data_IF_176175441029
#
_entry.id   IF_176175441029
#
_cell.length_a   1.000
_cell.length_b   1.000
_cell.length_c   1.000
_cell.angle_alpha   90.00
_cell.angle_beta   90.00
_cell.angle_gamma   90.00
#
_symmetry.space_group_name_H-M   'P 1'
#
loop_
_entity.id
_entity.type
_entity.pdbx_description
1 polymer ?
#
# COMPACT_ATOMS: atom_id res chain seq x y z
N UNK A 1 -25.84 -0.99 -7.16
CA UNK A 1 -24.43 -1.14 -7.86
C UNK A 1 -24.74 -2.06 -9.30
N UNK A 2 -25.81 -2.93 -9.44
CA UNK A 2 -26.14 -3.30 -10.68
C UNK A 2 -27.06 -2.39 -11.15
N UNK A 3 -27.87 -2.11 -10.81
CA UNK A 3 -28.81 -0.87 -11.48
C UNK A 3 -28.35 0.54 -11.99
N UNK A 4 -26.80 0.77 -11.51
CA UNK A 4 -26.20 1.76 -11.89
C UNK A 4 -24.83 1.47 -13.40
N UNK A 5 -24.66 0.28 -12.95
CA UNK A 5 -23.24 -0.22 -13.77
C UNK A 5 -24.08 -0.62 -15.36
N UNK A 6 -25.24 -0.77 -15.21
CA UNK A 6 -26.27 -1.00 -16.60
C UNK A 6 -26.69 0.36 -16.85
N UNK A 7 -26.97 1.02 -16.07
CA UNK A 7 -27.60 2.88 -16.60
C UNK A 7 -26.27 3.49 -17.22
N UNK A 8 -25.21 3.31 -16.73
CA UNK A 8 -23.72 3.97 -17.66
C UNK A 8 -22.63 3.37 -18.12
N UNK A 9 -23.54 2.20 -19.38
CA UNK A 9 -22.38 1.79 -20.45
C UNK A 9 -21.42 1.15 -20.10
N UNK A 10 -21.78 0.18 -18.95
CA UNK A 10 -21.38 -0.89 -18.76
C UNK A 10 -20.02 -0.78 -17.92
N UNK A 11 -19.43 1.04 -17.66
CA UNK A 11 -18.00 1.54 -16.95
C UNK A 11 -18.37 0.97 -15.28
N UNK A 12 -17.49 0.50 -14.67
CA UNK A 12 -17.56 -0.46 -13.62
C UNK A 12 -17.13 1.30 -12.50
N UNK A 13 -15.97 1.77 -13.33
CA UNK A 13 -15.24 2.98 -12.56
C UNK A 13 -16.67 3.96 -12.39
N UNK A 14 -17.46 4.09 -13.22
CA UNK A 14 -18.32 5.30 -13.28
C UNK A 14 -19.90 5.06 -12.39
N UNK A 15 -19.74 3.47 -12.41
CA UNK A 15 -20.80 2.95 -10.94
C UNK A 15 -20.19 3.04 -9.94
N UNK A 16 -19.16 3.00 -9.09
CA UNK A 16 -18.35 2.75 -8.06
C UNK A 16 -18.56 4.23 -7.79
N UNK A 17 -18.34 4.93 -8.60
CA UNK A 17 -18.13 6.63 -8.58
C UNK A 17 -19.77 7.39 -7.54
N UNK A 18 -20.77 7.09 -8.87
CA UNK A 18 -22.03 7.46 -8.34
C UNK A 18 -22.93 6.78 -7.77
N UNK A 19 -22.38 5.50 -7.31
CA UNK A 19 -23.04 4.63 -6.08
C UNK A 19 -22.42 4.71 -4.76
N UNK A 20 -21.25 5.31 -4.56
CA UNK A 20 -19.98 5.36 -3.45
C UNK A 20 -19.72 6.70 -3.28
N UNK A 21 -19.40 7.40 -3.94
CA UNK A 21 -18.34 8.49 -4.23
C UNK A 21 -18.97 9.66 -3.33
N UNK A 22 -20.19 9.84 -2.93
CA UNK A 22 -20.94 10.21 -1.75
C UNK A 22 -20.15 9.94 -0.33
N UNK A 23 -20.44 8.98 0.10
CA UNK A 23 -19.78 7.97 1.12
C UNK A 23 -18.52 7.84 1.23
N UNK A 24 -17.71 8.06 -0.03
CA UNK A 24 -16.06 8.02 -0.04
C UNK A 24 -15.84 9.67 0.19
N UNK A 25 -16.21 10.36 0.29
CA UNK A 25 -16.34 12.10 0.86
C UNK A 25 -16.54 12.20 1.56
N UNK A 26 -17.72 11.46 2.33
CA UNK A 26 -18.21 11.98 3.53
C UNK A 26 -16.78 11.29 4.84
N UNK A 27 -16.28 9.86 4.24
CA UNK A 27 -15.43 9.50 4.88
C UNK A 27 -14.16 10.07 4.80
N UNK A 28 -13.76 10.83 3.89
CA UNK A 28 -12.57 11.39 3.39
C UNK A 28 -12.52 12.65 3.96
N UNK A 29 -14.03 13.67 4.41
CA UNK A 29 -14.01 14.42 5.47
C UNK A 29 -13.84 14.16 6.70
N UNK A 30 -14.08 13.01 7.08
CA UNK A 30 -14.15 12.39 8.34
C UNK A 30 -12.66 12.06 9.14
N UNK A 31 -11.62 11.63 8.06
CA UNK A 31 -10.83 11.16 8.03
C UNK A 31 -9.71 12.23 7.94
N UNK A 32 -10.26 13.69 7.28
CA UNK A 32 -8.85 15.04 7.28
C UNK A 32 -9.65 15.62 8.75
N UNK A 33 -11.05 15.40 9.71
CA UNK A 33 -10.65 15.75 11.15
C UNK A 33 -10.02 14.99 11.46
N UNK A 34 -9.81 13.50 11.79
CA UNK A 34 -8.96 12.74 12.36
C UNK A 34 -7.47 13.55 12.39
N UNK A 35 -7.03 13.69 11.70
CA UNK A 35 -5.63 14.58 11.05
C UNK A 35 -5.39 15.22 11.72
N UNK A 36 -6.13 16.28 11.67
CA UNK A 36 -6.64 17.36 12.26
C UNK A 36 -6.43 17.87 13.77
N UNK A 37 -7.02 16.61 14.44
CA UNK A 37 -6.91 16.14 16.24
C UNK A 37 -5.56 15.82 16.18
N UNK A 38 -5.24 14.81 15.26
CA UNK A 38 -3.86 14.39 15.45
C UNK A 38 -2.62 15.46 15.60
N UNK A 39 -2.85 16.41 14.41
CA UNK A 39 -1.96 17.66 14.17
C UNK A 39 -2.30 18.58 15.64
N UNK A 40 -3.50 18.35 16.24
CA UNK A 40 -3.63 19.39 17.30
C UNK A 40 -2.38 19.00 18.82
N UNK A 41 -1.59 18.24 18.73
CA UNK A 41 -0.65 17.75 19.93
C UNK A 41 0.57 18.63 19.51
N UNK A 42 1.17 18.92 18.55
CA UNK A 42 2.28 19.87 18.29
C UNK A 42 2.28 21.09 18.47
N UNK A 43 0.91 21.61 17.92
CA UNK A 43 0.18 23.31 18.88
C UNK A 43 0.38 23.28 20.19
N UNK A 44 -0.63 22.18 21.07
CA UNK A 44 -0.82 22.02 22.17
C UNK A 44 0.85 21.91 22.89
N UNK A 45 1.66 21.29 22.31
CA UNK A 45 3.15 21.42 22.92
C UNK A 45 3.59 22.32 23.06
N UNK A 46 3.54 23.25 21.88
CA UNK A 46 4.03 24.69 21.76
C UNK A 46 3.60 25.60 22.62
N UNK A 47 2.34 25.71 22.75
CA UNK A 47 1.80 26.24 24.11
C UNK A 47 1.81 26.08 25.03
N UNK A 48 2.05 24.93 25.41
CA UNK A 48 2.19 24.05 27.21
C UNK A 48 4.02 24.65 27.20
N UNK A 49 4.84 24.48 26.09
CA UNK A 49 6.46 25.25 26.91
C UNK A 49 6.61 26.23 26.44
N UNK A 50 5.57 27.31 26.04
CA UNK A 50 6.11 29.12 25.90
C UNK A 50 5.19 28.95 27.58
N UNK A 51 4.17 28.02 28.09
CA UNK A 51 3.49 28.90 29.47
C UNK A 51 4.87 28.11 30.52
N UNK A 52 5.58 26.94 30.24
CA UNK A 52 6.49 27.35 31.21
C UNK A 52 7.53 27.89 31.35
N UNK A 53 8.32 28.35 29.95
CA UNK A 53 8.87 29.26 30.26
C UNK A 53 8.77 30.86 30.49
N UNK A 54 7.57 31.13 30.95
CA UNK A 54 6.91 32.09 31.41
C UNK A 54 6.97 32.30 33.21
N UNK A 55 7.76 33.82 32.95
CA UNK A 55 7.89 34.04 34.43
C UNK A 55 6.70 33.87 35.75
N UNK A 56 5.33 33.75 34.90
CA UNK A 56 4.21 34.12 35.92
C UNK A 56 3.18 33.04 35.00
N UNK A 57 2.90 31.72 35.61
CA UNK A 57 1.89 30.92 35.04
C UNK A 57 0.71 31.24 34.85
N UNK A 58 -0.27 31.35 34.24
CA UNK A 58 -1.33 30.90 33.85
C UNK A 58 -1.94 29.73 33.89
N UNK A 59 -2.11 29.13 34.93
CA UNK A 59 -2.90 28.06 35.28
C UNK A 59 -3.77 27.90 34.33
N UNK A 60 -4.96 29.02 34.45
CA UNK A 60 -5.87 28.97 33.91
C UNK A 60 -6.55 28.91 32.32
N UNK A 61 -5.30 29.35 31.41
CA UNK A 61 -4.72 28.96 30.21
C UNK A 61 -4.61 27.85 29.71
N UNK A 62 -3.73 27.72 30.37
CA UNK A 62 -2.86 25.66 30.67
C UNK A 62 -3.89 24.94 30.26
N UNK A 63 -4.60 24.71 31.40
CA UNK A 63 -5.64 23.97 31.75
C UNK A 63 -6.67 23.51 30.51
N UNK A 64 -7.00 25.03 30.46
CA UNK A 64 -8.09 25.28 28.77
C UNK A 64 -7.68 24.29 27.57
N UNK A 65 -6.07 24.96 27.21
CA UNK A 65 -5.57 23.91 26.14
C UNK A 65 -5.49 22.52 26.23
N UNK A 66 -4.97 22.01 27.71
CA UNK A 66 -5.04 20.41 27.98
C UNK A 66 -6.43 19.59 27.99
N UNK A 67 -7.58 20.33 28.25
CA UNK A 67 -8.73 20.04 28.53
C UNK A 67 -9.22 19.96 26.44
N UNK A 68 -8.83 20.51 26.24
CA UNK A 68 -9.08 20.94 24.83
C UNK A 68 -8.72 19.86 24.01
N UNK A 69 -7.11 19.93 23.97
CA UNK A 69 -6.51 18.24 23.66
C UNK A 69 -7.24 16.89 23.90
N UNK A 70 -7.15 16.61 25.47
CA UNK A 70 -7.45 15.74 25.93
C UNK A 70 -9.21 15.36 24.86
N UNK A 71 -10.11 16.27 24.82
CA UNK A 71 -11.35 16.51 24.33
C UNK A 71 -11.24 15.68 22.63
N UNK A 72 -9.95 16.30 21.65
CA UNK A 72 -9.67 16.58 20.74
C UNK A 72 -9.24 14.76 20.55
N UNK A 73 -8.44 14.43 21.70
CA UNK A 73 -7.85 13.03 21.25
C UNK A 73 -8.99 11.79 21.62
N UNK A 74 -9.98 12.47 22.23
CA UNK A 74 -11.39 11.41 22.95
C UNK A 74 -12.15 11.58 21.73
N UNK A 75 -12.37 12.44 20.68
CA UNK A 75 -13.03 12.76 19.34
C UNK A 75 -12.75 11.73 18.72
N UNK A 76 -11.14 11.67 18.15
CA UNK A 76 -10.33 11.10 17.56
C UNK A 76 -10.13 9.47 17.89
N UNK A 77 -10.62 9.45 19.26
CA UNK A 77 -10.38 7.87 19.63
C UNK A 77 -11.51 6.93 19.06
N UNK A 78 -12.69 8.00 18.89
CA UNK A 78 -14.37 7.31 18.29
C UNK A 78 -14.68 7.84 16.65
N UNK A 79 -13.86 8.74 16.64
CA UNK A 79 -14.05 8.83 15.12
C UNK A 79 -13.20 7.85 14.08
N UNK A 80 -11.49 7.89 14.01
CA UNK A 80 -10.82 7.21 13.76
C UNK A 80 -11.43 5.63 13.06
N UNK A 81 -11.61 4.60 14.65
CA UNK A 81 -12.03 3.23 13.96
C UNK A 81 -13.53 3.36 13.57
N UNK A 82 -14.47 4.30 13.49
CA UNK A 82 -15.92 4.46 13.00
C UNK A 82 -15.70 4.23 11.26
N UNK A 83 -14.41 5.53 11.23
CA UNK A 83 -14.24 6.11 9.80
C UNK A 83 -13.29 4.98 8.85
N UNK A 84 -12.54 4.21 9.64
CA UNK A 84 -12.06 2.78 9.31
C UNK A 84 -13.27 2.14 9.04
N UNK A 85 -13.61 1.49 10.02
CA UNK A 85 -14.37 0.82 10.05
C UNK A 85 -15.67 0.95 8.29
N UNK A 86 -16.07 2.17 8.61
CA UNK A 86 -16.85 2.67 7.30
C UNK A 86 -16.65 2.11 6.09
N UNK A 87 -15.02 2.51 5.75
CA UNK A 87 -14.35 2.56 4.58
C UNK A 87 -14.27 0.70 4.00
N UNK A 88 -13.62 0.24 5.21
CA UNK A 88 -13.31 -1.34 4.69
C UNK A 88 -14.54 -1.64 4.49
N UNK A 89 -15.86 -1.80 5.13
CA UNK A 89 -17.12 -1.91 4.95
C UNK A 89 -17.57 -1.79 3.69
N UNK A 90 -17.35 -0.58 2.92
CA UNK A 90 -17.61 -0.30 1.62
C UNK A 90 -17.05 -0.74 0.52
N UNK A 91 -15.28 -1.06 0.59
CA UNK A 91 -14.37 -1.54 -0.31
C UNK A 91 -14.67 -2.93 -0.16
N UNK A 92 -15.11 -3.32 1.06
CA UNK A 92 -16.03 -5.27 0.90
C UNK A 92 -17.23 -5.24 0.32
N UNK A 93 -18.26 -4.90 0.40
CA UNK A 93 -19.14 -4.34 -0.36
C UNK A 93 -18.69 -3.97 -2.11
N UNK A 94 -17.80 -3.54 -2.39
CA UNK A 94 -17.50 -3.28 -3.64
C UNK A 94 -16.80 -4.54 -4.42
N UNK A 95 -15.78 -5.11 -3.51
CA UNK A 95 -15.14 -6.39 -3.31
C UNK A 95 -15.84 -7.38 -3.98
N UNK A 96 -16.84 -7.56 -3.39
CA UNK A 96 -17.94 -8.72 -3.44
C UNK A 96 -18.85 -8.29 -4.77
N UNK A 97 -19.22 -6.99 -5.01
CA UNK A 97 -20.13 -6.90 -5.94
C UNK A 97 -19.44 -7.23 -7.69
N UNK A 98 -18.27 -6.80 -7.30
CA UNK A 98 -17.25 -7.02 -8.41
C UNK A 98 -17.28 -8.24 -9.22
N UNK A 99 -16.49 -9.05 -8.01
CA UNK A 99 -16.71 -10.85 -7.79
C UNK A 99 -17.70 -11.23 -8.06
N UNK A 100 -18.77 -10.99 -7.88
CA UNK A 100 -20.08 -11.44 -8.42
C UNK A 100 -20.49 -11.14 -9.89
N UNK A 101 -20.46 -9.72 -9.72
CA UNK A 101 -20.53 -9.10 -11.49
C UNK A 101 -19.63 -10.42 -12.60
N UNK A 102 -18.54 -10.11 -12.13
CA UNK A 102 -17.31 -11.50 -12.91
C UNK A 102 -17.69 -13.04 -12.93
N UNK A 103 -18.20 -13.38 -12.06
CA UNK A 103 -18.69 -14.56 -11.77
C UNK A 103 -20.28 -14.89 -12.82
N UNK A 104 -20.92 -13.56 -12.66
CA UNK A 104 -22.07 -13.58 -13.25
C UNK A 104 -22.08 -13.47 -15.06
N UNK A 105 -21.24 -13.12 -15.64
CA UNK A 105 -20.43 -12.83 -16.93
C UNK A 105 -19.35 -13.95 -17.09
N UNK A 106 -18.91 -14.54 -16.51
CA UNK A 106 -17.76 -15.77 -17.14
C UNK A 106 -19.03 -16.77 -17.20
N UNK A 107 -19.93 -17.27 -16.07
CA UNK A 107 -21.40 -18.17 -16.11
C UNK A 107 -22.40 -17.95 -17.30
N UNK A 108 -22.36 -16.43 -17.98
CA UNK A 108 -22.91 -16.28 -19.06
C UNK A 108 -22.42 -16.67 -20.51
N UNK A 109 -21.33 -17.18 -20.71
CA UNK A 109 -20.00 -16.61 -21.62
C UNK A 109 -20.30 -18.38 -22.24
N UNK A 110 -20.63 -18.52 -23.29
CA UNK A 110 -20.47 -19.58 -24.17
C UNK A 110 -19.80 -20.41 -24.02
N UNK A 111 -20.14 -22.07 -24.29
CA UNK A 111 -18.62 -22.93 -23.72
C UNK A 111 -17.74 -22.90 -24.70
N UNK A 112 -18.26 -22.72 -26.43
CA UNK A 112 -17.29 -22.48 -27.41
C UNK A 112 -16.16 -21.45 -27.04
N UNK A 113 -16.81 -20.18 -26.49
CA UNK A 113 -15.28 -19.21 -26.31
C UNK A 113 -14.50 -19.15 -25.16
N UNK A 114 -14.54 -20.86 -24.37
CA UNK A 114 -14.03 -21.19 -23.37
C UNK A 114 -12.10 -21.94 -23.79
N UNK A 115 -11.45 -21.18 -24.07
CA UNK A 115 -9.92 -21.65 -23.70
C UNK A 115 -9.71 -21.66 -22.69
N UNK A 116 -8.26 -22.07 -22.69
CA UNK A 116 -7.80 -22.66 -21.29
C UNK A 116 -7.07 -21.24 -21.16
N UNK A 117 -6.56 -20.80 -21.42
CA UNK A 117 -6.06 -19.63 -21.62
C UNK A 117 -7.08 -18.40 -20.84
N UNK A 118 -8.08 -18.33 -21.15
CA UNK A 118 -8.89 -17.41 -21.18
C UNK A 118 -9.55 -17.67 -19.47
N UNK A 119 -9.82 -19.03 -19.19
CA UNK A 119 -10.14 -19.85 -17.55
C UNK A 119 -8.99 -18.82 -17.10
N UNK A 120 -7.49 -18.91 -17.59
CA UNK A 120 -6.69 -18.93 -16.36
C UNK A 120 -6.45 -17.04 -16.34
N UNK A 121 -6.42 -16.33 -16.92
CA UNK A 121 -7.09 -14.78 -17.18
C UNK A 121 -8.26 -14.59 -16.67
N UNK A 122 -9.19 -15.01 -16.70
CA UNK A 122 -10.65 -14.38 -15.55
C UNK A 122 -10.09 -15.18 -14.30
N UNK A 123 -9.81 -16.42 -14.17
CA UNK A 123 -8.95 -16.14 -12.74
C UNK A 123 -7.87 -15.36 -11.83
N UNK A 124 -6.66 -15.22 -12.91
CA UNK A 124 -6.12 -13.45 -12.42
C UNK A 124 -6.75 -12.13 -11.94
N UNK A 125 -7.53 -12.23 -12.85
CA UNK A 125 -8.85 -10.84 -13.15
C UNK A 125 -9.30 -11.38 -11.41
N UNK A 126 -10.03 -12.55 -11.17
CA UNK A 126 -10.73 -12.53 -10.08
C UNK A 126 -9.67 -12.68 -8.82
N UNK A 127 -8.75 -12.64 -8.80
CA UNK A 127 -7.90 -13.30 -7.58
C UNK A 127 -6.89 -11.97 -7.22
N UNK A 128 -6.18 -11.61 -8.22
CA UNK A 128 -5.42 -10.94 -8.17
C UNK A 128 -5.73 -8.89 -8.66
N UNK A 129 -6.25 -8.81 -9.55
CA UNK A 129 -6.42 -7.57 -10.21
C UNK A 129 -7.71 -6.94 -9.24
N UNK A 130 -8.62 -7.98 -9.35
CA UNK A 130 -10.03 -7.38 -8.02
C UNK A 130 -9.50 -6.84 -7.00
N UNK A 131 -8.10 -7.35 -6.14
CA UNK A 131 -7.81 -7.37 -4.85
C UNK A 131 -6.82 -6.24 -5.37
N UNK A 132 -6.11 -5.82 -6.41
CA UNK A 132 -5.38 -4.43 -6.28
C UNK A 132 -6.73 -3.45 -6.79
N UNK A 133 -7.75 -3.22 -7.40
CA UNK A 133 -9.18 -2.33 -7.14
C UNK A 133 -9.32 -1.88 -5.84
N UNK A 134 -9.45 -2.70 -5.11
CA UNK A 134 -9.73 -2.78 -3.58
C UNK A 134 -8.91 -1.81 -2.86
N UNK A 135 -7.49 -2.25 -3.03
CA UNK A 135 -6.32 -1.38 -2.14
C UNK A 135 -6.19 -0.26 -2.62
N UNK A 136 -6.38 0.10 -4.15
CA UNK A 136 -6.35 1.42 -4.59
C UNK A 136 -7.46 1.90 -4.28
N UNK A 137 -9.05 1.55 -3.99
CA UNK A 137 -10.46 2.01 -2.99
C UNK A 137 -10.04 2.69 -1.89
N UNK A 138 -8.85 1.95 -1.11
CA UNK A 138 -9.41 2.00 0.27
C UNK A 138 -7.95 3.39 0.42
N UNK A 139 -7.01 3.49 -0.77
CA UNK A 139 -6.13 4.75 -0.26
C UNK A 139 -6.15 5.95 -1.08
N UNK A 140 -7.83 5.86 -1.77
CA UNK A 140 -8.23 6.89 -2.27
C UNK A 140 -8.46 8.27 -1.30
N UNK A 141 -8.07 8.06 -0.57
CA UNK A 141 -8.58 9.13 0.16
C UNK A 141 -7.06 9.88 0.51
N UNK A 142 -6.13 8.85 1.09
CA UNK A 142 -5.08 9.42 1.37
C UNK A 142 -4.63 9.85 0.37
N UNK A 143 -4.42 9.74 -0.67
CA UNK A 143 -3.93 10.64 -1.92
C UNK A 143 -3.74 12.03 -1.87
N UNK A 144 -5.01 12.47 -1.05
CA UNK A 144 -5.23 13.66 -0.81
C UNK A 144 -4.96 14.60 0.30
N UNK A 145 -5.68 13.47 1.67
CA UNK A 145 -5.42 13.71 2.79
C UNK A 145 -3.83 13.96 2.94
N UNK A 146 -2.85 13.21 2.89
CA UNK A 146 -1.67 12.99 3.13
C UNK A 146 -0.35 14.54 2.26
N UNK A 147 -0.97 15.20 1.24
CA UNK A 147 -0.53 16.14 0.89
C UNK A 147 -0.65 17.08 1.52
N UNK A 148 -1.69 17.57 2.23
CA UNK A 148 -2.40 18.69 2.83
C UNK A 148 -2.02 18.05 4.62
N UNK A 149 -1.75 17.56 4.80
CA UNK A 149 -1.45 17.07 6.23
C UNK A 149 0.19 17.26 6.48
N UNK A 150 1.26 16.86 5.81
CA UNK A 150 2.62 17.43 5.10
C UNK A 150 2.56 18.97 5.10
N UNK A 151 1.89 19.65 4.03
CA UNK A 151 1.71 21.08 4.27
C UNK A 151 2.03 21.71 5.51
N UNK A 152 0.85 21.36 6.10
CA UNK A 152 0.18 21.60 7.85
C UNK A 152 1.39 21.50 8.77
N UNK A 153 2.17 20.47 8.61
CA UNK A 153 3.02 19.82 9.21
C UNK A 153 4.31 20.97 9.17
N UNK A 154 4.67 21.08 7.78
CA UNK A 154 5.83 22.11 7.50
C UNK A 154 5.17 23.17 7.82
N UNK A 155 4.49 23.65 7.54
CA UNK A 155 4.16 25.19 8.06
C UNK A 155 4.16 25.26 9.67
N UNK A 156 3.74 24.49 10.60
CA UNK A 156 3.29 24.22 11.68
C UNK A 156 5.15 24.50 12.02
N UNK A 157 5.91 23.59 11.51
CA UNK A 157 7.59 23.88 11.29
C UNK A 157 8.17 25.38 11.36
N UNK A 158 7.90 26.05 10.09
CA UNK A 158 8.10 27.02 9.85
C UNK A 158 7.61 28.44 10.88
N UNK A 159 6.56 27.79 11.32
CA UNK A 159 5.91 29.04 12.85
C UNK A 159 6.98 28.99 13.94
N UNK A 160 7.76 27.76 14.49
CA UNK A 160 8.74 27.66 15.55
C UNK A 160 9.54 27.81 15.19
N UNK A 161 10.38 27.27 14.23
CA UNK A 161 12.02 27.72 13.61
C UNK A 161 12.15 28.22 12.75
N UNK A 162 11.42 29.13 12.09
CA UNK A 162 11.38 30.28 10.59
C UNK A 162 12.27 29.13 9.56
N UNK A 163 13.18 30.14 9.26
CA UNK A 163 13.72 29.29 7.62
C UNK A 163 14.65 28.18 8.01
N UNK A 164 14.75 28.22 9.20
CA UNK A 164 16.08 26.83 9.95
C UNK A 164 15.45 25.42 9.68
N UNK A 165 13.96 25.39 9.35
CA UNK A 165 12.77 23.93 9.12
C UNK A 165 13.65 23.99 8.00
N UNK A 166 13.56 24.88 6.75
CA UNK A 166 14.23 24.60 5.22
C UNK A 166 15.29 23.17 5.06
N UNK A 167 16.36 23.10 6.73
CA UNK A 167 17.56 22.80 6.50
C UNK A 167 17.30 21.06 6.90
N UNK A 168 16.21 21.06 8.07
CA UNK A 168 15.68 19.82 8.51
C UNK A 168 14.83 19.19 7.31
N UNK A 169 14.30 19.60 6.44
CA UNK A 169 13.51 19.20 5.74
C UNK A 169 14.16 19.03 4.42
N UNK A 170 15.49 19.75 3.91
CA UNK A 170 16.31 19.21 3.17
C UNK A 170 16.76 17.82 3.36
N UNK A 171 17.89 17.54 4.85
CA UNK A 171 17.89 16.54 5.35
C UNK A 171 17.32 15.21 4.95
N UNK A 172 16.10 15.41 5.87
CA UNK A 172 14.74 14.12 5.33
C UNK A 172 14.76 14.05 3.80
N UNK A 173 15.11 14.81 2.95
CA UNK A 173 14.84 14.64 1.49
C UNK A 173 15.82 14.49 1.21
N UNK A 174 17.05 14.57 1.55
CA UNK A 174 18.70 13.82 0.84
C UNK A 174 18.52 12.57 1.68
N UNK A 175 17.67 12.28 2.81
CA UNK A 175 18.00 10.78 3.36
C UNK A 175 16.84 10.05 2.87
N UNK A 176 15.55 10.43 2.35
CA UNK A 176 15.14 9.34 1.45
C UNK A 176 15.39 9.48 0.32
N UNK A 177 16.07 10.21 -0.57
CA UNK A 177 16.90 10.03 -1.90
C UNK A 177 17.80 8.86 -2.10
N UNK A 178 18.50 8.62 -0.83
CA UNK A 178 19.78 8.05 -0.22
C UNK A 178 19.00 7.12 -0.26
N UNK A 179 18.18 6.61 0.76
CA UNK A 179 17.13 5.16 1.25
C UNK A 179 16.75 4.73 -0.16
N UNK A 180 16.25 5.42 -1.15
CA UNK A 180 16.00 5.24 -2.86
C UNK A 180 16.87 4.66 -3.73
N UNK A 181 18.14 5.33 -3.37
CA UNK A 181 19.07 4.56 -3.90
C UNK A 181 19.49 3.08 -3.80
N UNK A 182 19.76 3.14 -2.36
CA UNK A 182 19.96 1.45 -1.90
C UNK A 182 18.32 0.65 -2.43
N UNK A 183 17.45 1.22 -2.57
CA UNK A 183 16.51 0.19 -2.31
C UNK A 183 16.25 0.04 -3.97
N UNK A 184 16.96 0.60 -4.89
CA UNK A 184 17.01 0.27 -5.60
C UNK A 184 18.08 -0.76 -6.39
N UNK A 185 19.01 -0.32 -5.52
CA UNK A 185 20.63 -1.22 -5.36
C UNK A 185 19.83 -2.40 -5.32
N UNK A 186 19.55 -2.63 -4.08
CA UNK A 186 18.69 -4.38 -3.45
C UNK A 186 17.55 -4.64 -3.96
N UNK A 187 17.05 -3.99 -4.93
CA UNK A 187 15.76 -4.66 -5.64
C UNK A 187 16.64 -5.21 -7.23
N UNK A 188 17.74 -4.60 -7.51
CA UNK A 188 18.02 -5.23 -8.81
C UNK A 188 19.43 -6.13 -8.70
N UNK A 189 19.71 -6.40 -7.33
CA UNK A 189 20.55 -7.55 -6.49
C UNK A 189 19.26 -8.88 -6.31
N UNK A 190 18.02 -8.10 -5.80
CA UNK A 190 17.13 -9.77 -5.38
C UNK A 190 16.42 -10.42 -7.21
N UNK A 191 16.73 -9.33 -8.14
CA UNK A 191 16.05 -9.80 -9.64
C UNK A 191 17.05 -10.72 -9.72
N UNK A 192 18.57 -10.37 -10.12
CA UNK A 192 19.81 -11.19 -10.03
C UNK A 192 19.69 -12.44 -9.55
N UNK A 193 19.66 -12.42 -8.32
CA UNK A 193 19.52 -13.76 -7.19
C UNK A 193 18.51 -14.86 -7.73
N UNK A 194 17.01 -14.13 -8.08
CA UNK A 194 16.23 -14.73 -8.30
C UNK A 194 16.05 -15.49 -9.79
N UNK A 195 17.01 -14.93 -10.66
CA UNK A 195 17.26 -15.63 -12.04
C UNK A 195 18.17 -16.27 -12.07
N UNK A 196 19.15 -16.30 -10.88
CA UNK A 196 19.81 -17.75 -10.89
C UNK A 196 19.15 -19.05 -9.98
N UNK A 197 18.53 -18.79 -9.28
CA UNK A 197 17.64 -19.53 -8.32
C UNK A 197 16.53 -20.24 -9.60
N UNK A 198 15.78 -19.29 -10.72
CA UNK A 198 14.98 -19.67 -11.37
C UNK A 198 16.03 -20.83 -12.26
N UNK A 199 17.36 -20.43 -13.14
CA UNK A 199 18.15 -21.15 -13.67
C UNK A 199 18.94 -22.53 -13.24
N UNK A 200 18.80 -22.64 -12.33
CA UNK A 200 19.26 -23.87 -10.73
C UNK A 200 18.02 -24.55 -10.98
N UNK A 201 16.88 -24.04 -10.36
CA UNK A 201 15.40 -24.96 -10.49
C UNK A 201 14.92 -25.48 -11.77
N UNK A 202 15.24 -24.36 -13.10
CA UNK A 202 15.28 -25.15 -14.60
C UNK A 202 15.74 -26.39 -14.85
N UNK A 203 17.24 -26.45 -14.54
CA UNK A 203 17.73 -27.86 -14.65
C UNK A 203 17.35 -28.85 -13.70
N UNK A 204 17.26 -28.45 -12.45
CA UNK A 204 16.51 -29.62 -11.81
C UNK A 204 15.24 -30.06 -12.39
N UNK A 205 14.67 -29.52 -12.99
CA UNK A 205 13.29 -29.75 -13.59
C UNK A 205 13.50 -30.80 -14.70
N UNK A 206 14.81 -30.22 -15.54
CA UNK A 206 15.07 -30.74 -17.15
C UNK A 206 15.75 -32.07 -16.59
N UNK A 207 16.30 -32.19 -15.62
CA UNK A 207 17.23 -33.69 -14.89
C UNK A 207 16.30 -35.27 -14.04
N UNK A 208 15.38 -34.51 -13.38
CA UNK A 208 13.89 -35.12 -13.15
C UNK A 208 13.33 -35.50 -13.83
N UNK A 209 12.56 -34.58 -15.16
CA UNK A 209 11.92 -34.98 -16.51
C UNK A 209 13.27 -36.34 -17.24
N UNK A 210 13.96 -35.86 -17.50
CA UNK A 210 15.01 -36.83 -17.98
C UNK A 210 15.57 -37.93 -17.67
N UNK A 211 14.99 -38.23 -16.10
CA UNK A 211 16.02 -38.88 -14.89
C UNK A 211 16.27 -40.46 -15.69
N UNK A 212 15.37 -41.10 -16.30
CA UNK A 212 15.64 -42.72 -17.12
C UNK A 212 16.68 -42.63 -17.86
N UNK A 213 16.83 -41.29 -19.02
CA UNK A 213 17.96 -41.37 -19.74
C UNK A 213 19.46 -40.67 -19.18
N UNK A 214 19.23 -39.90 -17.77
CA UNK A 214 20.40 -39.83 -17.25
C UNK A 214 21.17 -40.89 -15.92
N UNK A 215 20.31 -41.78 -15.68
CA UNK A 215 20.56 -42.86 -15.43
C UNK A 215 20.95 -44.33 -16.09
N UNK A 216 20.29 -44.55 -17.11
CA UNK A 216 21.00 -45.51 -18.46
C UNK A 216 22.29 -45.21 -18.83
N UNK A 217 22.46 -43.83 -18.80
CA UNK A 217 23.93 -43.17 -19.76
C UNK A 217 24.83 -43.11 -18.13
N UNK A 218 24.50 -43.25 -16.82
CA UNK A 218 25.68 -42.83 -16.08
C UNK A 218 25.85 -41.30 -16.04
N UNK A 219 25.18 -40.42 -16.38
CA UNK A 219 25.15 -38.82 -16.68
C UNK A 219 25.05 -38.07 -14.74
N UNK A 220 24.92 -38.69 -14.11
CA UNK A 220 24.33 -38.45 -12.73
C UNK A 220 26.01 -37.45 -12.20
N UNK A 221 27.08 -37.18 -12.57
CA UNK A 221 28.03 -36.47 -12.14
C UNK A 221 28.32 -35.42 -12.71
N UNK A 222 28.02 -35.64 -14.09
CA UNK A 222 27.87 -34.32 -15.40
C UNK A 222 26.78 -33.53 -14.83
N UNK A 223 25.74 -33.48 -14.50
CA UNK A 223 24.71 -32.60 -14.31
C UNK A 223 24.79 -32.72 -12.73
N UNK A 224 25.33 -33.03 -11.87
CA UNK A 224 26.14 -32.86 -9.92
C UNK A 224 26.91 -31.84 -10.76
N UNK A 225 27.89 -31.50 -11.41
CA UNK A 225 28.95 -30.42 -11.48
C UNK A 225 28.08 -29.42 -12.25
N UNK A 226 27.39 -29.37 -13.20
CA UNK A 226 26.51 -28.40 -13.85
C UNK A 226 25.58 -27.66 -12.93
N UNK A 227 24.83 -28.16 -11.80
CA UNK A 227 24.40 -28.05 -10.83
C UNK A 227 25.06 -27.17 -9.68
N UNK A 228 26.00 -27.65 -9.48
CA UNK A 228 26.93 -26.94 -8.33
C UNK A 228 27.42 -25.75 -9.28
N UNK A 229 27.88 -26.04 -10.41
CA UNK A 229 28.20 -24.91 -10.92
C UNK A 229 27.33 -23.65 -10.85
N UNK A 230 25.78 -23.89 -10.81
CA UNK A 230 24.94 -22.57 -10.91
C UNK A 230 24.37 -22.66 -9.66
N UNK A 231 24.82 -23.21 -8.57
CA UNK A 231 24.75 -23.12 -7.29
C UNK A 231 25.72 -21.77 -6.76
N UNK A 232 27.05 -21.78 -7.15
CA UNK A 232 28.01 -20.93 -7.00
C UNK A 232 27.88 -19.36 -7.77
N UNK A 233 27.07 -19.67 -9.03
CA UNK A 233 26.32 -18.11 -9.50
C UNK A 233 25.44 -18.18 -8.99
N UNK A 234 24.71 -18.26 -7.82
CA UNK A 234 23.50 -18.20 -6.82
C UNK A 234 23.79 -17.97 -5.39
N UNK A 235 24.78 -18.39 -4.79
CA UNK A 235 25.55 -18.11 -3.76
C UNK A 235 26.48 -16.74 -4.01
N UNK A 236 26.92 -16.17 -5.15
CA UNK A 236 27.28 -15.09 -5.56
C UNK A 236 26.62 -14.06 -5.72
N UNK A 237 25.80 -14.37 -6.41
CA UNK A 237 24.57 -13.22 -6.10
C UNK A 237 24.10 -12.79 -5.10
N UNK A 238 23.74 -14.16 -4.47
CA UNK A 238 23.63 -14.02 -2.83
C UNK A 238 24.41 -13.09 -2.19
N UNK A 239 25.29 -12.75 -1.74
CA UNK A 239 26.72 -12.26 -1.16
C UNK A 239 26.67 -10.95 -1.33
N UNK A 240 26.26 -10.30 -3.02
CA UNK A 240 25.56 -8.97 -3.30
C UNK A 240 24.78 -8.16 -2.74
N UNK A 241 23.72 -9.28 -2.48
CA UNK A 241 22.23 -8.60 -1.98
C UNK A 241 22.73 -8.69 -0.50
#
# INVERSE_FOLDING_TARGET
FKRHYDQQHQSIVRAIVHGYGWKFLLCGLASAFTTACILFAPAVLHHVIDAFAALEMDLTSLGMWLVAFFASRLANALVAPHVDFQIQLMVFHIAVSLRALLFEKTMRRSIQSRSDDKAVDIANIYSSDIQRVIQCANEINTLWILPIQIGVVVYMLYVVLGVSAFAGLAVITLSMLVAFFFTKQTSDSYKELMKRKDDRMKLVKETFGAIQIVKLNAWEGKFEEKLLALRELELSALSRF
#
